data_IF_004874809245
#
_entry.id   IF_004874809245
#
_cell.length_a   1.000
_cell.length_b   1.000
_cell.length_c   1.000
_cell.angle_alpha   90.00
_cell.angle_beta   90.00
_cell.angle_gamma   90.00
#
_symmetry.space_group_name_H-M   'P 1'
#
loop_
_entity.id
_entity.type
_entity.pdbx_description
1 polymer ?
#
# COMPACT_ATOMS: atom_id res chain seq x y z
N UNK A 1 -28.61 15.90 -23.46
CA UNK A 1 -27.79 15.17 -23.43
C UNK A 1 -28.25 14.72 -22.16
N UNK A 2 -26.83 13.29 -22.19
CA UNK A 2 -26.48 12.49 -20.99
C UNK A 2 -25.11 12.67 -20.48
N UNK A 3 -24.88 12.50 -19.70
CA UNK A 3 -23.49 12.47 -18.74
C UNK A 3 -23.15 11.60 -18.28
N UNK A 4 -21.95 11.02 -17.45
CA UNK A 4 -21.52 10.26 -16.11
C UNK A 4 -20.50 10.93 -15.19
N UNK A 5 -20.65 10.61 -13.82
CA UNK A 5 -19.80 11.27 -12.99
C UNK A 5 -18.29 11.02 -13.49
N UNK A 6 -17.37 11.26 -13.48
CA UNK A 6 -15.70 10.48 -13.39
C UNK A 6 -15.47 9.71 -12.43
N UNK A 7 -14.67 8.88 -12.52
CA UNK A 7 -14.28 7.72 -11.11
C UNK A 7 -13.81 8.85 -10.38
N UNK A 8 -13.85 8.60 -8.79
CA UNK A 8 -13.41 9.48 -8.04
C UNK A 8 -12.73 8.50 -6.68
N UNK A 9 -11.44 8.96 -6.07
CA UNK A 9 -10.62 7.91 -5.04
C UNK A 9 -11.07 9.03 -3.81
N UNK A 10 -10.89 8.85 -2.73
CA UNK A 10 -11.11 9.27 -1.72
C UNK A 10 -10.42 8.76 -0.98
N UNK A 11 -9.58 9.69 0.39
CA UNK A 11 -9.21 9.27 1.75
C UNK A 11 -10.74 9.32 2.65
N UNK A 12 -10.63 7.89 3.44
CA UNK A 12 -11.55 7.83 4.78
C UNK A 12 -10.97 7.36 5.41
N UNK A 13 -11.71 7.28 6.93
CA UNK A 13 -10.89 6.63 8.30
C UNK A 13 -12.23 6.28 8.80
N UNK A 14 -12.69 5.48 9.45
CA UNK A 14 -13.49 4.81 10.35
C UNK A 14 -13.84 5.48 11.11
N UNK A 15 -14.38 6.23 12.11
CA UNK A 15 -15.07 7.18 13.29
C UNK A 15 -15.28 5.87 14.07
N UNK A 16 -13.83 6.42 15.43
CA UNK A 16 -13.44 5.60 16.71
C UNK A 16 -14.44 6.52 18.00
N UNK A 17 -14.67 6.38 18.83
CA UNK A 17 -15.09 7.48 19.38
C UNK A 17 -13.70 6.89 20.93
N UNK A 18 -13.56 5.52 20.57
CA UNK A 18 -12.50 4.83 21.58
C UNK A 18 -10.70 5.20 21.24
N UNK A 19 -10.74 5.58 20.14
CA UNK A 19 -9.34 5.79 18.76
C UNK A 19 -9.77 7.61 18.40
N UNK A 20 -10.40 8.56 19.35
CA UNK A 20 -10.49 9.56 19.03
C UNK A 20 -9.54 10.56 18.20
N UNK A 21 -8.29 10.21 18.41
CA UNK A 21 -7.12 10.66 18.44
C UNK A 21 -6.90 10.72 16.93
N UNK A 22 -7.55 9.47 16.13
CA UNK A 22 -7.24 9.40 14.65
C UNK A 22 -8.25 10.08 14.12
N UNK A 23 -9.13 10.23 14.21
CA UNK A 23 -10.05 11.37 13.47
C UNK A 23 -9.53 12.68 13.92
N UNK A 24 -9.60 13.44 15.08
CA UNK A 24 -8.40 14.37 15.24
C UNK A 24 -7.25 14.74 13.96
N UNK A 25 -6.56 13.76 13.98
CA UNK A 25 -5.39 13.91 13.14
C UNK A 25 -5.79 13.47 11.43
N UNK A 26 -6.61 13.00 11.24
CA UNK A 26 -7.19 13.01 10.23
C UNK A 26 -8.23 14.03 9.14
N UNK A 27 -8.46 14.87 10.47
CA UNK A 27 -9.53 16.01 10.29
C UNK A 27 -9.57 17.15 11.05
N UNK A 28 -9.44 18.03 10.41
CA UNK A 28 -9.31 19.22 11.53
C UNK A 28 -10.15 20.38 11.49
N UNK A 29 -11.51 19.47 10.55
CA UNK A 29 -13.04 20.48 11.04
C UNK A 29 -13.82 19.45 11.92
N UNK A 30 -12.97 18.42 12.90
CA UNK A 30 -13.54 17.89 14.17
C UNK A 30 -13.64 18.34 15.05
N UNK A 31 -14.93 18.88 15.69
CA UNK A 31 -15.25 19.70 16.73
C UNK A 31 -16.00 18.95 17.77
N UNK A 32 -15.68 18.98 19.15
CA UNK A 32 -16.06 18.85 19.99
C UNK A 32 -17.32 19.49 20.85
N UNK A 33 -18.76 18.80 20.93
CA UNK A 33 -19.88 19.46 22.04
C UNK A 33 -20.06 19.29 23.35
N UNK A 34 -19.32 19.86 24.06
CA UNK A 34 -19.59 19.74 25.53
C UNK A 34 -21.41 19.49 26.26
N UNK A 35 -22.24 19.68 25.04
CA UNK A 35 -23.65 20.04 25.83
C UNK A 35 -24.26 18.91 25.14
N UNK A 36 -23.38 18.15 24.29
CA UNK A 36 -24.26 16.72 24.10
C UNK A 36 -22.65 15.29 24.32
N UNK A 37 -21.98 15.76 24.37
CA UNK A 37 -20.90 14.89 24.70
C UNK A 37 -20.91 13.95 23.42
N UNK A 38 -20.42 15.00 22.22
CA UNK A 38 -20.34 14.23 20.56
C UNK A 38 -19.51 14.82 20.13
N UNK A 39 -19.21 14.73 18.87
CA UNK A 39 -18.59 14.98 17.73
C UNK A 39 -19.19 15.51 16.65
N UNK A 40 -18.87 16.48 16.31
CA UNK A 40 -19.28 17.21 14.87
C UNK A 40 -18.01 17.62 13.61
N UNK A 41 -18.85 17.38 12.70
CA UNK A 41 -17.67 17.64 11.64
C UNK A 41 -18.09 19.55 11.02
N UNK A 42 -17.01 20.29 10.85
CA UNK A 42 -17.86 21.37 10.15
C UNK A 42 -17.46 20.75 8.49
N UNK A 43 -18.46 21.02 8.04
CA UNK A 43 -18.58 20.97 6.70
C UNK A 43 -19.42 22.11 5.58
N UNK A 44 -19.33 21.89 4.31
CA UNK A 44 -19.88 22.49 3.76
C UNK A 44 -21.50 23.27 3.81
N UNK A 45 -22.04 22.21 4.18
CA UNK A 45 -23.66 22.20 4.20
C UNK A 45 -23.68 22.51 6.06
N UNK A 46 -22.87 22.66 6.71
CA UNK A 46 -22.93 23.09 8.30
C UNK A 46 -22.18 22.20 9.23
N UNK A 47 -22.90 22.04 10.41
CA UNK A 47 -21.93 21.31 11.27
C UNK A 47 -23.06 20.04 11.39
N UNK A 48 -22.08 18.67 10.93
CA UNK A 48 -22.82 17.47 11.21
C UNK A 48 -22.34 16.64 12.18
N UNK A 49 -23.06 16.08 12.97
CA UNK A 49 -22.75 14.82 13.92
C UNK A 49 -22.06 13.66 13.07
N UNK A 50 -20.94 13.25 14.19
CA UNK A 50 -20.18 12.53 13.58
C UNK A 50 -20.63 11.43 14.64
N UNK A 51 -21.11 9.97 14.24
CA UNK A 51 -21.60 8.69 14.72
C UNK A 51 -20.79 7.97 14.80
N UNK A 52 -20.22 7.39 16.34
CA UNK A 52 -19.51 5.76 16.25
C UNK A 52 -19.83 5.20 15.22
N UNK A 53 -18.83 4.36 14.30
CA UNK A 53 -18.78 4.07 12.97
C UNK A 53 -19.06 4.25 11.96
N UNK A 54 -18.98 5.73 11.83
CA UNK A 54 -19.28 6.70 10.54
C UNK A 54 -18.10 6.58 9.67
N UNK A 55 -17.59 6.85 8.68
CA UNK A 55 -16.61 7.25 8.28
C UNK A 55 -16.51 8.46 7.91
N UNK A 56 -15.19 8.99 8.50
CA UNK A 56 -15.10 10.72 7.68
C UNK A 56 -14.44 10.77 6.86
N UNK A 57 -14.77 11.64 5.50
CA UNK A 57 -14.42 11.19 4.56
C UNK A 57 -13.73 12.77 4.00
N UNK A 58 -12.69 12.68 3.63
CA UNK A 58 -12.17 14.10 2.78
C UNK A 58 -12.23 14.00 1.50
N UNK A 59 -13.09 14.98 1.11
CA UNK A 59 -13.30 15.44 -0.31
C UNK A 59 -12.41 15.88 -1.14
N UNK A 60 -12.41 15.73 -2.54
CA UNK A 60 -11.37 16.00 -3.69
C UNK A 60 -10.34 18.16 -3.72
N UNK A 61 -11.68 18.55 -2.97
CA UNK A 61 -11.55 20.06 -2.51
C UNK A 61 -10.96 19.65 -1.18
N UNK A 62 -10.42 19.07 -0.31
CA UNK A 62 -10.36 18.38 0.90
C UNK A 62 -11.36 19.45 1.58
N UNK A 63 -12.28 19.38 1.55
CA UNK A 63 -14.13 19.16 2.41
C UNK A 63 -13.63 17.81 3.05
N UNK A 64 -14.32 18.15 4.20
CA UNK A 64 -14.86 16.77 5.28
C UNK A 64 -16.23 16.44 5.75
N UNK A 65 -16.81 15.40 5.57
CA UNK A 65 -17.99 15.52 6.21
C UNK A 65 -17.94 13.45 6.81
N UNK A 66 -18.94 13.50 7.66
CA UNK A 66 -19.23 12.18 7.80
C UNK A 66 -20.01 11.58 6.89
N UNK A 67 -20.26 10.21 6.79
CA UNK A 67 -20.73 9.32 6.32
C UNK A 67 -21.52 7.89 6.88
N UNK A 68 -22.44 7.36 7.13
CA UNK A 68 -23.10 6.75 7.70
C UNK A 68 -21.90 5.10 6.52
N UNK A 69 -21.86 4.13 7.47
CA UNK A 69 -20.93 2.87 6.72
C UNK A 69 -21.77 2.07 6.22
N UNK A 70 -22.78 1.94 6.39
CA UNK A 70 -23.80 1.32 5.30
C UNK A 70 -24.04 1.55 3.95
N UNK A 71 -23.88 3.16 3.69
CA UNK A 71 -24.10 3.99 2.64
C UNK A 71 -22.84 4.50 2.05
N UNK A 72 -21.49 4.18 2.57
CA UNK A 72 -19.72 3.93 2.45
C UNK A 72 -20.07 2.89 1.58
N UNK A 73 -19.84 1.79 2.35
CA UNK A 73 -19.87 0.61 1.82
C UNK A 73 -20.53 0.47 0.59
N UNK A 74 -21.71 0.97 0.15
CA UNK A 74 -22.43 0.94 -1.50
C UNK A 74 -21.80 1.62 -2.02
N UNK A 75 -21.08 2.76 -1.50
CA UNK A 75 -20.36 3.82 -2.71
C UNK A 75 -19.02 3.72 -3.37
N UNK A 76 -18.28 3.59 -2.08
CA UNK A 76 -16.97 3.22 -2.05
C UNK A 76 -16.37 2.00 -2.05
N UNK A 77 -15.41 0.93 -2.75
CA UNK A 77 -14.70 -0.17 -2.97
C UNK A 77 -13.00 0.51 -1.63
N UNK A 78 -13.01 -0.45 -0.97
CA UNK A 78 -11.37 -0.38 -0.63
C UNK A 78 -10.09 -0.58 -2.01
N UNK A 79 -9.80 0.88 -2.32
CA UNK A 79 -8.24 0.48 -3.05
C UNK A 79 -7.31 -0.89 -2.57
N UNK A 80 -7.74 -1.73 -2.74
CA UNK A 80 -6.15 -3.18 -2.23
C UNK A 80 -4.63 -1.92 -2.96
N UNK A 81 -3.81 -1.90 -2.04
CA UNK A 81 -2.62 -1.29 -2.32
C UNK A 81 -2.22 -1.97 -3.10
N UNK A 82 -2.52 -3.15 -3.48
CA UNK A 82 -1.88 -3.73 -4.63
C UNK A 82 -1.56 -3.56 -5.94
N UNK A 83 -2.32 -2.68 -6.46
CA UNK A 83 -2.23 -2.24 -8.12
C UNK A 83 -1.30 -1.29 -8.24
N UNK A 84 0.00 -1.21 -6.86
CA UNK A 84 1.07 0.11 -7.43
C UNK A 84 2.21 -0.97 -8.18
N UNK A 85 2.59 -2.31 -7.47
CA UNK A 85 3.81 -2.89 -7.87
C UNK A 85 3.61 -4.57 -7.84
N UNK A 86 2.85 -5.03 -9.07
CA UNK A 86 3.15 -6.35 -9.42
C UNK A 86 4.38 -6.02 -10.36
N UNK A 87 5.24 -5.55 -10.30
CA UNK A 87 6.48 -5.64 -11.15
C UNK A 87 7.64 -6.27 -10.33
N UNK A 88 7.41 -7.64 -10.83
CA UNK A 88 8.84 -8.32 -10.42
C UNK A 88 10.21 -7.82 -11.16
N UNK A 89 11.07 -7.71 -10.28
CA UNK A 89 12.42 -6.95 -10.45
C UNK A 89 13.03 -8.26 -11.12
N UNK A 90 13.68 -7.62 -11.69
CA UNK A 90 14.90 -8.82 -12.01
C UNK A 90 16.49 -8.59 -12.36
N UNK A 91 16.89 -9.18 -11.59
CA UNK A 91 18.38 -8.72 -11.86
C UNK A 91 19.35 -10.14 -12.35
N UNK A 92 20.29 -9.64 -13.03
CA UNK A 92 21.02 -10.47 -14.12
C UNK A 92 22.59 -10.24 -13.23
N UNK A 93 23.07 -11.14 -13.05
CA UNK A 93 24.72 -11.21 -12.48
C UNK A 93 25.62 -11.58 -13.22
N UNK A 94 26.10 -11.51 -14.02
CA UNK A 94 27.05 -12.02 -14.89
C UNK A 94 28.97 -11.78 -14.68
N UNK A 95 29.41 -13.21 -14.49
CA UNK A 95 30.74 -13.29 -14.63
C UNK A 95 31.64 -14.37 -15.68
N UNK A 96 32.77 -13.01 -16.24
CA UNK A 96 33.89 -13.40 -16.94
C UNK A 96 35.02 -14.15 -16.61
N UNK A 97 35.24 -15.36 -16.72
CA UNK A 97 36.35 -16.19 -16.41
C UNK A 97 37.32 -16.30 -17.51
N UNK A 98 38.47 -15.86 -17.66
CA UNK A 98 39.78 -16.22 -18.58
C UNK A 98 40.01 -17.75 -19.06
N UNK A 99 40.20 -17.66 -20.21
CA UNK A 99 40.28 -19.33 -21.08
C UNK A 99 40.90 -20.09 -20.03
N UNK A 100 42.04 -19.80 -18.99
CA UNK A 100 43.10 -20.73 -18.38
C UNK A 100 42.17 -20.67 -17.08
N UNK A 101 40.80 -20.50 -16.85
CA UNK A 101 40.23 -20.10 -15.59
C UNK A 101 39.45 -21.87 -15.65
N UNK A 102 39.89 -22.33 -14.12
CA UNK A 102 39.54 -23.90 -13.91
C UNK A 102 37.87 -23.80 -13.21
N UNK A 103 37.33 -22.87 -13.09
CA UNK A 103 35.91 -22.76 -12.51
C UNK A 103 35.11 -23.54 -13.32
N UNK A 104 34.54 -24.58 -12.92
CA UNK A 104 33.52 -25.67 -13.61
C UNK A 104 31.71 -24.39 -13.22
N UNK A 105 30.60 -25.04 -13.70
CA UNK A 105 29.71 -24.35 -13.34
C UNK A 105 29.12 -25.36 -11.58
N UNK A 106 29.77 -26.71 -11.46
CA UNK A 106 29.54 -26.80 -9.69
C UNK A 106 29.98 -26.04 -8.97
N UNK A 107 31.52 -25.28 -9.48
CA UNK A 107 31.79 -24.22 -8.36
C UNK A 107 31.12 -22.63 -8.67
N UNK A 108 30.76 -22.32 -9.25
CA UNK A 108 29.29 -21.34 -9.57
C UNK A 108 28.46 -21.84 -8.17
N UNK A 109 27.81 -23.04 -8.76
CA UNK A 109 26.54 -23.40 -7.96
C UNK A 109 27.02 -23.52 -6.30
N UNK A 110 28.01 -23.81 -6.53
CA UNK A 110 28.42 -23.72 -4.91
C UNK A 110 28.72 -22.56 -4.11
N UNK A 111 29.23 -21.44 -4.64
CA UNK A 111 29.36 -20.03 -4.45
C UNK A 111 27.81 -19.28 -4.40
N UNK A 112 26.94 -20.06 -5.02
CA UNK A 112 25.78 -19.33 -5.12
C UNK A 112 24.99 -20.27 -3.85
N UNK A 113 25.22 -21.26 -3.81
CA UNK A 113 24.45 -21.72 -2.29
C UNK A 113 24.80 -21.60 -1.08
N UNK A 114 26.32 -21.33 -1.14
CA UNK A 114 27.19 -21.17 0.32
C UNK A 114 27.24 -19.70 0.60
N UNK A 115 27.12 -19.21 -0.65
CA UNK A 115 27.64 -17.32 -0.04
C UNK A 115 26.20 -16.36 -0.38
N UNK A 116 25.80 -16.70 -1.49
CA UNK A 116 24.90 -15.50 -1.87
C UNK A 116 22.93 -16.12 -1.35
N UNK A 117 22.73 -17.56 -1.50
CA UNK A 117 21.32 -18.31 -0.74
C UNK A 117 21.19 -17.31 0.77
N UNK A 118 22.39 -17.78 1.80
CA UNK A 118 22.12 -17.26 2.97
C UNK A 118 22.26 -15.71 3.15
N UNK A 119 22.65 -14.96 2.63
CA UNK A 119 22.19 -13.51 2.38
C UNK A 119 21.10 -13.12 1.70
N UNK A 120 20.50 -14.36 0.96
CA UNK A 120 19.28 -13.99 0.24
C UNK A 120 17.91 -14.14 0.84
N UNK A 121 18.22 -15.35 2.10
CA UNK A 121 17.09 -15.88 2.37
C UNK A 121 17.11 -15.47 3.83
N UNK A 122 17.65 -14.35 4.54
CA UNK A 122 18.11 -13.76 5.90
C UNK A 122 16.67 -13.02 5.97
N UNK A 123 16.08 -12.16 5.09
CA UNK A 123 15.26 -11.19 5.50
C UNK A 123 13.65 -11.71 5.22
N UNK A 124 12.62 -12.86 4.31
CA UNK A 124 11.75 -12.97 4.24
C UNK A 124 11.42 -13.87 3.92
N UNK A 125 9.66 -14.20 3.99
CA UNK A 125 9.59 -15.25 3.60
C UNK A 125 8.06 -15.84 2.31
N UNK A 126 8.92 -14.98 1.16
CA UNK A 126 8.47 -14.75 -0.05
C UNK A 126 9.99 -14.31 -1.12
N UNK A 127 10.53 -15.37 -1.27
CA UNK A 127 12.20 -15.53 -1.93
C UNK A 127 11.43 -15.76 -3.52
N UNK A 128 12.23 -15.05 -4.27
CA UNK A 128 12.32 -15.81 -5.91
C UNK A 128 13.59 -16.83 -5.95
N UNK A 129 12.96 -18.00 -6.97
CA UNK A 129 14.35 -18.63 -7.45
C UNK A 129 15.24 -18.21 -7.76
N UNK A 130 16.78 -18.70 -7.56
CA UNK A 130 17.65 -18.24 -7.76
C UNK A 130 18.26 -19.19 -9.09
N UNK A 131 18.50 -19.37 -10.48
CA UNK A 131 19.01 -20.45 -11.55
C UNK A 131 20.46 -20.23 -11.79
N UNK A 132 21.15 -20.69 -12.14
CA UNK A 132 22.75 -20.59 -12.75
C UNK A 132 22.67 -21.24 -14.41
N UNK A 133 22.71 -20.49 -14.89
CA UNK A 133 22.83 -20.71 -16.60
C UNK A 133 24.24 -21.01 -16.90
N UNK A 134 24.68 -21.71 -17.92
CA UNK A 134 25.95 -21.84 -18.19
C UNK A 134 26.14 -21.00 -19.68
N UNK A 135 25.85 -20.25 -19.98
CA UNK A 135 26.37 -19.71 -21.60
C UNK A 135 27.32 -19.73 -22.30
N UNK A 136 27.44 -19.86 -23.33
CA UNK A 136 29.11 -20.37 -24.38
C UNK A 136 28.87 -18.42 -24.96
N UNK A 137 30.07 -17.64 -24.40
CA UNK A 137 30.37 -16.45 -25.08
C UNK A 137 31.13 -16.32 -26.26
N UNK A 138 30.75 -16.50 -27.37
CA UNK A 138 31.40 -15.98 -28.34
C UNK A 138 32.13 -14.68 -28.37
N UNK A 139 33.68 -14.87 -28.14
CA UNK A 139 34.65 -13.68 -28.24
C UNK A 139 34.36 -12.68 -29.79
#
# INVERSE_FOLDING_TARGET
MKYRKKPVEIEAIKYEKEHIGRALNFCNKFRYNPHDNEYYVDTLEGCMKATEGDYIIKGVNGEFYPCKADIFGKTYEKLDEEIQNNKTKKFKISFNFEADDDWSKTDVKEMVEKAIDPIYHLGDASVGEINVEEIEVNK
#
